data_IF_011089029584
#
_entry.id   IF_011089029584
#
_cell.length_a   1.000
_cell.length_b   1.000
_cell.length_c   1.000
_cell.angle_alpha   90.00
_cell.angle_beta   90.00
_cell.angle_gamma   90.00
#
_symmetry.space_group_name_H-M   'P 1'
#
loop_
_entity.id
_entity.type
_entity.pdbx_description
1 polymer ?
#
# COMPACT_ATOMS: atom_id res chain seq x y z
N UNK A 1 -7.95 -11.99 -24.77
CA UNK A 1 -7.66 -12.14 -23.06
C UNK A 1 -7.58 -13.58 -23.29
N UNK A 2 -6.78 -14.40 -22.59
CA UNK A 2 -6.82 -16.08 -22.40
C UNK A 2 -7.86 -16.23 -21.14
N UNK A 3 -8.68 -17.38 -21.58
CA UNK A 3 -9.46 -18.47 -20.64
C UNK A 3 -8.66 -18.30 -18.96
N UNK A 4 -7.48 -18.91 -19.69
CA UNK A 4 -6.38 -18.78 -18.46
C UNK A 4 -6.34 -17.45 -17.30
N UNK A 5 -6.33 -16.26 -18.16
CA UNK A 5 -5.97 -14.94 -17.24
C UNK A 5 -6.89 -14.69 -17.02
N UNK A 6 -8.48 -15.07 -17.58
CA UNK A 6 -9.47 -14.95 -16.70
C UNK A 6 -9.90 -15.29 -15.65
N UNK A 7 -9.41 -16.53 -15.39
CA UNK A 7 -9.59 -17.27 -14.47
C UNK A 7 -8.23 -17.10 -13.10
N UNK A 8 -7.61 -16.48 -13.41
CA UNK A 8 -6.47 -15.78 -12.77
C UNK A 8 -6.78 -14.51 -11.52
N UNK A 9 -7.51 -13.77 -13.06
CA UNK A 9 -8.13 -12.37 -12.09
C UNK A 9 -9.60 -12.70 -11.27
N UNK A 10 -10.27 -13.34 -11.65
CA UNK A 10 -11.52 -13.94 -11.46
C UNK A 10 -11.13 -14.26 -9.55
N UNK A 11 -9.67 -15.18 -9.18
CA UNK A 11 -9.09 -15.90 -8.39
C UNK A 11 -8.74 -14.74 -7.53
N UNK A 12 -8.12 -13.70 -8.34
CA UNK A 12 -7.48 -12.50 -7.40
C UNK A 12 -8.55 -11.74 -6.93
N UNK A 13 -9.24 -11.61 -7.38
CA UNK A 13 -10.44 -10.28 -6.95
C UNK A 13 -11.21 -10.70 -5.48
N UNK A 14 -11.11 -12.12 -5.20
CA UNK A 14 -11.63 -12.71 -4.04
C UNK A 14 -10.61 -12.82 -2.69
N UNK A 15 -9.33 -12.59 -3.17
CA UNK A 15 -8.71 -12.43 -2.25
C UNK A 15 -9.11 -11.06 -1.53
N UNK A 16 -9.19 -10.71 0.30
CA UNK A 16 -9.06 -10.30 0.90
C UNK A 16 -7.86 -9.79 2.12
N UNK A 17 -7.38 -8.54 1.74
CA UNK A 17 -5.91 -8.26 2.54
C UNK A 17 -6.29 -8.26 4.03
N UNK A 18 -5.15 -8.96 5.01
CA UNK A 18 -5.64 -8.65 6.51
C UNK A 18 -5.21 -7.05 6.17
N UNK A 19 -5.59 -5.91 7.43
CA UNK A 19 -5.04 -5.09 8.04
C UNK A 19 -3.90 -4.97 7.68
N UNK A 20 -3.28 -5.56 7.79
CA UNK A 20 -1.07 -5.53 8.01
C UNK A 20 -0.87 -5.63 6.52
N UNK A 21 -1.86 -6.56 6.03
CA UNK A 21 -1.21 -6.44 4.74
C UNK A 21 -1.55 -4.98 3.74
N UNK A 22 -2.73 -4.41 4.17
CA UNK A 22 -3.49 -3.10 3.52
C UNK A 22 -2.55 -2.36 3.66
N UNK A 23 -2.07 -2.16 5.58
CA UNK A 23 -1.28 -1.10 5.78
C UNK A 23 0.11 -1.19 4.75
N UNK A 24 0.81 -1.98 4.73
CA UNK A 24 2.02 -2.39 4.07
C UNK A 24 1.85 -1.97 2.16
N UNK A 25 0.98 -2.36 1.85
CA UNK A 25 0.51 -1.73 0.17
C UNK A 25 0.22 -0.32 0.29
N UNK A 26 -0.26 0.67 1.43
CA UNK A 26 -0.58 1.84 1.33
C UNK A 26 0.86 2.69 1.80
N UNK A 27 1.67 2.09 2.57
CA UNK A 27 3.38 2.44 2.96
C UNK A 27 4.01 2.05 1.30
N UNK A 28 3.75 1.36 0.26
CA UNK A 28 4.64 0.90 -0.68
C UNK A 28 3.75 1.72 -1.71
N UNK A 29 2.73 1.63 -2.33
CA UNK A 29 1.81 2.78 -2.95
C UNK A 29 2.54 4.64 -2.56
N UNK A 30 2.19 4.87 -1.33
CA UNK A 30 2.99 6.04 -0.88
C UNK A 30 4.09 6.06 -1.39
N UNK A 31 5.62 5.21 -0.94
CA UNK A 31 6.90 5.43 -1.22
C UNK A 31 6.65 5.25 -3.15
N UNK A 32 5.82 4.00 -3.83
CA UNK A 32 6.26 4.56 -4.95
C UNK A 32 6.09 5.43 -5.45
N UNK A 33 4.56 6.31 -5.31
CA UNK A 33 4.67 7.58 -6.13
C UNK A 33 5.29 8.70 -5.38
N UNK A 34 5.63 9.42 -4.28
CA UNK A 34 6.66 9.82 -3.30
C UNK A 34 8.17 9.86 -4.11
N UNK A 35 8.76 8.62 -4.25
CA UNK A 35 9.87 8.54 -4.66
C UNK A 35 10.05 8.34 -6.10
N UNK A 36 9.11 8.01 -6.83
CA UNK A 36 9.15 8.56 -8.26
C UNK A 36 9.11 10.10 -8.62
N UNK A 37 8.53 11.14 -7.52
CA UNK A 37 8.61 12.31 -7.95
C UNK A 37 9.77 12.78 -7.48
N UNK A 38 10.16 12.69 -6.31
CA UNK A 38 11.74 12.92 -6.09
C UNK A 38 12.47 11.75 -4.87
N UNK A 39 13.32 11.51 -5.51
CA UNK A 39 14.23 10.81 -5.07
C UNK A 39 15.19 10.48 -3.77
N UNK A 40 15.21 11.65 -3.13
CA UNK A 40 15.36 12.13 -1.83
C UNK A 40 14.20 11.36 -0.77
N UNK A 41 13.23 10.94 -1.19
CA UNK A 41 12.06 10.53 -0.17
C UNK A 41 12.72 9.22 -0.13
N UNK A 42 12.15 8.52 1.43
CA UNK A 42 12.93 7.19 1.71
C UNK A 42 11.88 6.85 2.22
N UNK A 43 11.80 5.36 2.27
CA UNK A 43 11.09 4.59 2.42
C UNK A 43 10.83 4.84 4.10
N UNK A 44 11.74 4.93 4.50
CA UNK A 44 11.90 5.29 6.67
C UNK A 44 11.24 6.65 6.44
N UNK A 45 11.20 7.50 5.90
CA UNK A 45 10.19 8.97 5.89
C UNK A 45 8.39 8.64 5.40
N UNK A 46 8.33 7.53 4.60
CA UNK A 46 7.32 7.19 4.24
C UNK A 46 6.51 6.37 5.56
N UNK A 47 7.80 5.80 6.42
CA UNK A 47 6.82 5.06 7.57
C UNK A 47 6.87 5.35 8.88
N UNK A 48 7.34 6.74 9.21
CA UNK A 48 7.58 6.95 9.92
C UNK A 48 6.59 8.54 9.78
N UNK A 49 5.87 9.20 8.74
CA UNK A 49 4.55 9.60 8.23
C UNK A 49 3.46 8.81 8.10
N UNK A 50 3.16 7.60 8.29
CA UNK A 50 2.19 6.64 8.54
C UNK A 50 2.24 6.38 9.85
N UNK A 51 3.01 6.32 10.55
CA UNK A 51 3.01 6.14 12.09
C UNK A 51 2.66 7.18 12.84
N UNK A 52 2.86 8.60 12.23
CA UNK A 52 2.41 9.89 12.65
C UNK A 52 0.67 9.80 12.17
N UNK A 53 0.67 9.80 11.32
CA UNK A 53 -1.27 9.67 11.10
C UNK A 53 -1.64 9.06 11.62
N UNK A 54 -1.32 7.18 12.08
CA UNK A 54 -2.27 6.84 12.83
C UNK A 54 -2.06 6.71 14.64
N UNK A 55 -1.17 7.58 14.97
CA UNK A 55 -1.69 8.56 16.58
C UNK A 55 -2.33 9.70 16.15
N UNK A 56 -2.26 10.43 15.07
CA UNK A 56 -3.16 11.46 14.83
C UNK A 56 -4.90 10.72 14.96
N UNK A 57 -5.43 10.13 14.53
CA UNK A 57 -6.34 9.00 14.30
C UNK A 57 -6.71 8.61 15.52
N UNK A 58 -5.79 7.95 16.17
CA UNK A 58 -6.18 7.31 17.84
C UNK A 58 -6.15 8.17 19.15
N UNK A 59 -6.06 9.69 18.27
CA UNK A 59 -6.26 10.95 19.82
C UNK A 59 -7.28 11.67 18.83
N UNK A 60 -8.18 11.53 18.30
CA UNK A 60 -9.62 11.75 17.52
C UNK A 60 -10.75 11.30 18.44
#
# INVERSE_FOLDING_TARGET
MSDKLADLIERAKRVKMTPEQEEQQRRSFAFGNTSFENSRITRHMVDEAADALRKEEAAK
#
